data_IF_762862917280
#
_entry.id   IF_762862917280
#
_cell.length_a   1.000
_cell.length_b   1.000
_cell.length_c   1.000
_cell.angle_alpha   90.00
_cell.angle_beta   90.00
_cell.angle_gamma   90.00
#
_symmetry.space_group_name_H-M   'P 1'
#
loop_
_entity.id
_entity.type
_entity.pdbx_description
1 polymer ?
#
# COMPACT_ATOMS: atom_id res chain seq x y z
N UNK A 1 -24.22 9.45 3.09
CA UNK A 1 -22.71 9.74 1.46
C UNK A 1 -22.69 11.31 2.16
N UNK A 2 -21.40 11.45 2.94
CA UNK A 2 -20.83 12.73 3.65
C UNK A 2 -19.66 13.15 2.67
N UNK A 3 -20.56 14.05 2.00
CA UNK A 3 -19.74 15.12 1.26
C UNK A 3 -18.74 15.58 1.32
N UNK A 4 -17.44 15.42 1.62
CA UNK A 4 -16.42 16.17 2.00
C UNK A 4 -16.33 16.81 0.97
N UNK A 5 -16.37 18.41 1.84
CA UNK A 5 -16.82 20.10 1.28
C UNK A 5 -15.10 19.96 0.69
N UNK A 6 -14.35 19.23 0.90
CA UNK A 6 -12.90 19.61 0.48
C UNK A 6 -11.75 17.79 -0.29
N UNK A 7 -10.92 18.17 -1.21
CA UNK A 7 -10.75 17.31 -1.53
C UNK A 7 -9.46 16.46 -0.61
N UNK A 8 -9.59 15.32 0.19
CA UNK A 8 -8.36 14.98 0.57
C UNK A 8 -7.25 14.36 -0.29
N UNK A 9 -5.98 14.66 0.60
CA UNK A 9 -4.57 14.54 0.15
C UNK A 9 -4.63 13.45 -1.14
N UNK A 10 -5.53 12.14 -0.42
CA UNK A 10 -4.99 10.91 -1.76
C UNK A 10 -5.94 11.75 -3.11
N UNK A 11 -7.28 13.14 -3.03
CA UNK A 11 -8.10 12.94 -4.03
C UNK A 11 -6.16 13.82 -4.56
N UNK A 12 -5.77 14.82 -3.93
CA UNK A 12 -5.49 16.38 -4.37
C UNK A 12 -4.23 15.49 -5.19
N UNK A 13 -3.69 14.03 -4.63
CA UNK A 13 -2.69 13.10 -5.35
C UNK A 13 -2.43 12.81 -6.64
N UNK A 14 -3.93 12.06 -6.67
CA UNK A 14 -4.17 11.17 -7.65
C UNK A 14 -4.90 12.55 -8.67
N UNK A 15 -5.32 14.04 -8.71
CA UNK A 15 -5.51 15.21 -9.73
C UNK A 15 -4.13 14.94 -9.87
N UNK A 16 -2.78 15.33 -9.35
CA UNK A 16 -1.78 15.20 -9.67
C UNK A 16 -1.23 14.27 -11.08
N UNK A 17 -0.95 13.34 -10.32
CA UNK A 17 -1.06 12.11 -11.63
C UNK A 17 -1.98 11.72 -12.76
N UNK A 18 -2.91 12.66 -13.33
CA UNK A 18 -3.72 12.65 -13.88
C UNK A 18 -3.46 13.72 -14.88
N UNK A 19 -2.83 14.74 -14.27
CA UNK A 19 -2.26 16.20 -14.55
C UNK A 19 -1.19 15.90 -15.46
N UNK A 20 0.08 15.09 -14.97
CA UNK A 20 1.58 14.27 -14.96
C UNK A 20 1.16 13.26 -16.75
N UNK A 21 0.20 12.66 -16.75
CA UNK A 21 -0.39 11.88 -17.70
C UNK A 21 -0.95 12.67 -18.80
N UNK A 22 -1.15 13.78 -18.48
CA UNK A 22 -1.82 14.25 -19.71
C UNK A 22 -0.63 15.90 -20.14
N UNK A 23 -0.09 15.78 -19.22
CA UNK A 23 1.30 16.90 -20.14
C UNK A 23 2.51 15.98 -20.94
N UNK A 24 2.56 15.24 -20.35
CA UNK A 24 3.81 13.78 -21.16
C UNK A 24 3.70 13.83 -21.84
N UNK A 25 2.77 13.18 -22.88
CA UNK A 25 2.57 13.69 -24.39
C UNK A 25 3.60 14.87 -24.92
N UNK A 26 3.35 15.87 -24.46
CA UNK A 26 3.53 16.90 -24.55
C UNK A 26 5.37 17.97 -24.20
N UNK A 27 5.54 16.87 -23.36
CA UNK A 27 6.90 17.02 -23.05
C UNK A 27 7.89 15.90 -23.96
N UNK A 28 9.11 16.45 -23.83
CA UNK A 28 10.78 16.27 -24.62
C UNK A 28 10.82 14.56 -23.75
N UNK A 29 11.67 14.12 -24.39
CA UNK A 29 11.79 12.45 -23.99
C UNK A 29 12.43 12.30 -22.56
N UNK A 30 13.56 13.74 -21.78
CA UNK A 30 13.75 13.13 -20.43
C UNK A 30 13.06 13.52 -19.59
N UNK A 31 12.12 14.57 -19.96
CA UNK A 31 11.16 15.48 -18.88
C UNK A 31 9.56 14.49 -18.97
N UNK A 32 9.51 13.55 -20.43
CA UNK A 32 8.55 12.84 -20.20
C UNK A 32 8.59 11.33 -19.02
N UNK A 33 10.39 11.37 -19.20
CA UNK A 33 10.49 9.97 -18.61
C UNK A 33 10.55 10.10 -16.82
N UNK A 34 10.81 11.43 -16.57
CA UNK A 34 10.83 11.97 -15.33
C UNK A 34 9.20 11.92 -15.05
N UNK A 35 8.09 12.62 -15.60
CA UNK A 35 6.81 12.22 -15.26
C UNK A 35 6.28 11.18 -14.94
N UNK A 36 6.69 10.11 -16.07
CA UNK A 36 6.43 8.25 -15.69
C UNK A 36 6.97 8.25 -14.24
N UNK A 37 8.13 8.60 -13.69
CA UNK A 37 8.64 8.34 -13.04
C UNK A 37 7.88 8.76 -11.58
N UNK A 38 7.80 10.10 -12.07
CA UNK A 38 6.87 10.63 -10.65
C UNK A 38 5.12 10.49 -10.43
N UNK A 39 4.48 10.01 -11.85
CA UNK A 39 3.63 9.04 -11.39
C UNK A 39 3.27 7.95 -11.28
N UNK A 40 4.64 7.41 -11.29
CA UNK A 40 4.91 6.09 -10.38
C UNK A 40 4.70 6.10 -8.78
N UNK A 41 5.56 7.16 -8.58
CA UNK A 41 6.11 7.37 -6.99
C UNK A 41 4.20 7.96 -6.67
N UNK A 42 3.63 8.61 -7.29
CA UNK A 42 2.29 9.37 -6.30
C UNK A 42 1.24 8.18 -6.64
N UNK A 43 1.21 7.23 -7.44
CA UNK A 43 0.70 5.90 -7.19
C UNK A 43 0.80 5.39 -5.90
N UNK A 44 2.34 5.00 -5.67
CA UNK A 44 2.72 4.74 -4.43
C UNK A 44 1.97 5.49 -3.23
N UNK A 45 1.92 6.59 -2.99
CA UNK A 45 1.73 7.60 -2.38
C UNK A 45 0.58 7.54 -2.35
N UNK A 46 -0.42 7.56 -3.13
CA UNK A 46 -2.03 7.32 -2.99
C UNK A 46 -2.93 6.32 -2.25
N UNK A 47 -2.05 5.49 -2.62
CA UNK A 47 -2.19 3.67 -2.35
C UNK A 47 -1.96 3.93 -0.47
N UNK A 48 -0.99 4.36 -0.04
CA UNK A 48 -0.48 4.88 0.85
C UNK A 48 -1.40 5.47 1.81
N UNK A 49 -1.77 6.49 1.08
CA UNK A 49 -2.85 7.01 1.56
C UNK A 49 -4.17 6.54 1.74
N UNK A 50 -4.31 6.26 1.00
CA UNK A 50 -6.03 5.11 0.85
C UNK A 50 -5.89 3.91 2.00
N UNK A 51 -5.07 3.38 2.61
CA UNK A 51 -4.67 2.44 3.36
C UNK A 51 -4.50 3.32 5.19
N UNK A 52 -5.06 2.49 6.31
CA UNK A 52 -4.64 2.56 7.35
C UNK A 52 -2.76 2.09 7.21
N UNK A 53 -2.61 3.17 8.22
CA UNK A 53 -1.06 2.45 8.14
C UNK A 53 -1.27 1.41 9.57
N UNK A 54 -0.38 0.03 8.56
CA UNK A 54 -0.98 -0.69 9.81
C UNK A 54 0.00 -0.52 11.25
N UNK A 55 -0.61 -0.94 12.16
CA UNK A 55 -0.02 -0.52 13.63
C UNK A 55 1.42 -1.25 13.76
N UNK A 56 2.14 -0.23 14.18
CA UNK A 56 3.64 -0.09 14.13
C UNK A 56 3.71 -2.18 15.45
N UNK A 57 4.26 -3.04 14.51
CA UNK A 57 4.88 -4.56 15.07
C UNK A 57 6.28 -3.89 15.46
N UNK A 58 6.62 -4.79 16.52
CA UNK A 58 7.98 -5.19 17.14
C UNK A 58 8.39 -6.45 15.98
N UNK A 59 8.53 -6.36 14.87
CA UNK A 59 8.66 -7.67 14.08
C UNK A 59 10.19 -8.44 14.70
N UNK A 60 10.95 -7.18 15.08
CA UNK A 60 12.51 -8.34 15.50
C UNK A 60 12.06 -9.04 16.69
N UNK A 61 10.97 -8.49 17.55
CA UNK A 61 10.35 -8.91 18.87
C UNK A 61 9.43 -10.16 18.56
N UNK A 62 8.66 -9.84 17.75
CA UNK A 62 8.43 -10.79 17.36
C UNK A 62 8.68 -12.43 16.74
N UNK A 63 9.67 -12.29 15.53
CA UNK A 63 10.74 -13.10 15.70
C UNK A 63 11.62 -13.64 16.37
N UNK A 64 11.80 -13.29 17.80
CA UNK A 64 12.53 -13.61 18.17
C UNK A 64 11.76 -14.68 19.61
N UNK A 65 10.46 -14.20 19.91
CA UNK A 65 9.39 -14.98 20.39
C UNK A 65 9.37 -16.18 19.71
N UNK A 66 8.67 -16.19 18.37
CA UNK A 66 8.59 -16.98 17.72
C UNK A 66 9.69 -18.50 17.62
N UNK A 67 11.15 -18.01 17.26
CA UNK A 67 11.90 -18.26 17.34
C UNK A 67 12.51 -19.41 19.21
N UNK A 68 12.16 -18.94 20.11
CA UNK A 68 12.08 -19.47 21.08
C UNK A 68 11.19 -20.15 21.80
N UNK A 69 9.81 -20.31 21.05
CA UNK A 69 8.53 -21.37 20.84
C UNK A 69 8.07 -20.79 21.89
N UNK A 70 8.03 -19.42 21.77
CA UNK A 70 6.77 -19.14 22.69
C UNK A 70 5.64 -18.61 22.34
N UNK A 71 5.28 -19.25 21.16
CA UNK A 71 4.13 -19.16 20.16
C UNK A 71 3.61 -19.67 19.84
N UNK A 72 3.77 -21.39 20.22
CA UNK A 72 3.73 -22.90 19.73
C UNK A 72 1.97 -22.88 19.86
N UNK A 73 1.60 -22.51 21.79
CA UNK A 73 0.93 -22.82 21.94
C UNK A 73 -0.53 -21.79 21.37
N UNK A 74 0.20 -20.87 20.82
CA UNK A 74 -1.14 -20.02 20.26
C UNK A 74 -0.66 -19.96 18.44
N UNK A 75 -0.34 -21.18 17.62
CA UNK A 75 0.62 -20.96 16.84
C UNK A 75 -0.61 -20.12 15.59
N UNK A 76 -1.65 -20.89 15.51
CA UNK A 76 -3.42 -20.68 14.50
C UNK A 76 -3.50 -19.29 14.67
N UNK A 77 -3.14 -18.85 15.97
CA UNK A 77 -3.74 -17.31 16.08
C UNK A 77 -2.08 -16.53 15.49
N UNK A 78 -1.14 -17.18 15.71
CA UNK A 78 -0.06 -16.30 15.40
C UNK A 78 0.21 -16.22 13.73
N UNK A 79 0.00 -17.29 13.12
CA UNK A 79 0.35 -17.44 12.21
C UNK A 79 -1.07 -16.36 11.07
N UNK A 80 -2.11 -16.34 11.60
CA UNK A 80 -3.10 -15.79 10.97
C UNK A 80 -3.27 -14.09 11.30
N UNK A 81 -2.32 -13.71 12.74
CA UNK A 81 -2.11 -12.41 12.35
C UNK A 81 -1.01 -12.29 11.48
N UNK A 82 0.00 -12.58 11.10
CA UNK A 82 1.06 -12.52 10.11
C UNK A 82 0.43 -12.82 8.93
N UNK A 83 -0.32 -13.53 8.48
CA UNK A 83 -0.98 -13.72 7.07
C UNK A 83 -2.11 -12.76 7.15
N UNK A 84 -2.94 -12.24 7.88
CA UNK A 84 -3.50 -10.87 7.75
C UNK A 84 -2.57 -9.45 7.57
N UNK A 85 -1.89 -9.17 8.03
CA UNK A 85 -0.44 -8.21 7.92
C UNK A 85 -0.31 -8.17 6.77
N UNK A 86 0.20 -9.71 6.22
CA UNK A 86 0.82 -9.61 4.40
C UNK A 86 -0.01 -9.46 4.05
N UNK A 87 -1.53 -9.94 4.07
CA UNK A 87 -2.09 -9.88 2.73
C UNK A 87 -2.97 -8.19 2.58
N UNK A 88 -2.50 -7.39 3.94
CA UNK A 88 -3.21 -6.13 3.85
C UNK A 88 -1.88 -5.21 3.05
N UNK A 89 -0.33 -5.75 3.20
CA UNK A 89 0.82 -5.15 2.81
C UNK A 89 0.74 -5.39 1.33
N UNK A 90 0.43 -6.51 0.95
CA UNK A 90 0.41 -6.83 -0.48
C UNK A 90 -0.81 -6.19 -1.52
N UNK A 91 -1.80 -6.14 -0.98
CA UNK A 91 -2.79 -5.50 -1.23
C UNK A 91 -3.15 -4.05 -1.50
N UNK A 92 -2.22 -3.80 -0.86
CA UNK A 92 -1.24 -2.13 -1.28
C UNK A 92 -0.56 -2.64 -2.33
N UNK A 93 0.84 -2.88 -2.15
CA UNK A 93 1.70 -2.88 -3.05
C UNK A 93 1.65 -3.93 -4.40
N UNK A 94 0.95 -4.54 -4.56
CA UNK A 94 0.79 -5.86 -5.59
C UNK A 94 -0.52 -6.47 -5.20
N UNK A 95 -1.40 -5.71 -5.47
CA UNK A 95 -2.81 -6.62 -5.47
C UNK A 95 -3.00 -7.95 -6.56
N UNK A 96 -2.38 -7.62 -7.78
CA UNK A 96 -2.65 -8.74 -8.63
C UNK A 96 -2.10 -9.85 -8.21
N UNK A 97 -0.91 -10.14 -6.86
CA UNK A 97 -0.30 -10.98 -6.30
C UNK A 97 -1.09 -11.31 -5.40
N UNK A 98 -1.86 -11.35 -5.03
CA UNK A 98 -3.14 -12.43 -3.89
C UNK A 98 -4.04 -13.08 -4.28
N UNK A 99 -3.86 -14.34 -3.85
CA UNK A 99 -4.78 -15.67 -3.88
C UNK A 99 -6.02 -15.27 -4.51
N UNK A 100 -7.24 -15.33 -4.92
CA UNK A 100 -8.56 -15.13 -4.75
C UNK A 100 -8.93 -14.80 -3.52
N UNK A 101 -9.29 -16.02 -2.88
CA UNK A 101 -9.33 -15.88 -1.52
C UNK A 101 -8.80 -14.68 -0.48
N UNK A 102 -7.96 -14.01 -0.60
CA UNK A 102 -7.53 -12.94 -0.06
C UNK A 102 -7.49 -11.68 -0.28
N UNK A 103 -8.51 -11.26 -1.46
CA UNK A 103 -8.69 -10.45 -2.55
C UNK A 103 -9.73 -9.66 -1.34
N UNK A 104 -9.76 -8.27 -1.40
CA UNK A 104 -10.36 -7.29 -0.91
C UNK A 104 -12.24 -7.72 -1.57
N UNK A 105 -13.51 -7.78 -1.79
CA UNK A 105 -14.74 -7.85 -2.08
C UNK A 105 -14.94 -6.77 -3.46
#
# INVERSE_FOLDING_TARGET
>A
MTHHYRPSTADLVGTVTEFLREIGPKLDSGDRYQALVCGHILAMVERELRGEPLADQDEAALVTAIRAGERDADWDATFTAILDRTIARVAITKPDHLAPEHRPA
#
